data_IF_203296589433
#
_entry.id   IF_203296589433
#
_cell.length_a   1.000
_cell.length_b   1.000
_cell.length_c   1.000
_cell.angle_alpha   90.00
_cell.angle_beta   90.00
_cell.angle_gamma   90.00
#
_symmetry.space_group_name_H-M   'P 1'
#
loop_
_entity.id
_entity.type
_entity.pdbx_description
1 polymer ?
#
# COMPACT_ATOMS: atom_id res chain seq x y z
N UNK A 1 -22.13 -79.50 -2.72
CA UNK A 1 -22.54 -79.44 -3.69
C UNK A 1 -21.74 -77.88 -3.85
N UNK A 2 -20.50 -78.17 -4.90
CA UNK A 2 -20.50 -78.32 -6.23
C UNK A 2 -21.35 -76.43 -6.37
N UNK A 3 -20.07 -75.58 -7.24
CA UNK A 3 -19.44 -76.19 -8.17
C UNK A 3 -17.95 -74.82 -8.40
N UNK A 4 -17.28 -75.56 -8.39
CA UNK A 4 -15.99 -75.05 -9.22
C UNK A 4 -16.41 -75.05 -10.79
N UNK A 5 -15.71 -73.99 -11.48
CA UNK A 5 -14.57 -73.16 -11.94
C UNK A 5 -13.77 -72.40 -13.36
N UNK A 6 -12.98 -71.63 -13.47
CA UNK A 6 -12.88 -71.61 -14.43
C UNK A 6 -12.62 -69.84 -14.41
N UNK A 7 -11.62 -69.43 -15.34
CA UNK A 7 -10.05 -69.66 -15.30
C UNK A 7 -9.06 -68.48 -16.34
N UNK A 8 -8.00 -68.31 -16.24
CA UNK A 8 -6.93 -67.99 -17.10
C UNK A 8 -7.20 -66.12 -17.47
N UNK A 9 -6.26 -65.59 -17.27
CA UNK A 9 -4.71 -65.64 -17.15
C UNK A 9 -4.48 -64.02 -17.61
N UNK A 10 -2.91 -64.06 -17.83
CA UNK A 10 -1.67 -63.11 -17.90
C UNK A 10 -1.41 -61.88 -17.70
N UNK A 11 -0.59 -61.65 -17.14
CA UNK A 11 0.61 -60.73 -17.30
C UNK A 11 0.30 -59.53 -16.65
N UNK A 12 1.78 -58.82 -16.49
CA UNK A 12 1.73 -57.22 -15.88
C UNK A 12 2.17 -56.23 -17.10
N UNK A 13 1.53 -55.41 -17.51
CA UNK A 13 1.40 -54.20 -18.57
C UNK A 13 2.16 -53.22 -17.62
N UNK A 14 2.89 -52.55 -18.26
CA UNK A 14 4.57 -51.80 -17.96
C UNK A 14 4.44 -49.93 -17.64
N UNK A 15 5.80 -50.27 -17.32
CA UNK A 15 6.13 -49.19 -17.41
C UNK A 15 6.18 -48.07 -18.94
N UNK A 16 5.29 -47.36 -18.72
CA UNK A 16 5.52 -46.09 -19.49
C UNK A 16 5.69 -45.28 -19.09
N UNK A 17 7.28 -44.51 -19.23
CA UNK A 17 7.32 -43.40 -19.32
C UNK A 17 7.17 -42.28 -20.17
N UNK A 18 6.94 -41.20 -19.91
CA UNK A 18 7.01 -39.82 -21.41
C UNK A 18 5.46 -39.15 -21.37
N UNK A 19 5.99 -37.90 -20.89
CA UNK A 19 4.57 -36.35 -21.62
C UNK A 19 3.17 -36.62 -21.25
N UNK A 20 3.08 -35.50 -20.45
CA UNK A 20 2.67 -34.27 -20.75
C UNK A 20 2.90 -33.04 -19.68
N UNK A 21 4.53 -32.73 -19.95
CA UNK A 21 4.48 -31.29 -20.07
C UNK A 21 3.37 -30.45 -21.09
N UNK A 22 2.38 -30.01 -20.53
CA UNK A 22 1.83 -28.94 -21.04
C UNK A 22 2.80 -27.84 -21.74
N UNK A 23 2.87 -27.77 -23.21
CA UNK A 23 4.00 -26.89 -23.63
C UNK A 23 3.65 -25.30 -22.95
N UNK A 24 4.76 -24.52 -22.38
CA UNK A 24 4.81 -23.54 -21.44
C UNK A 24 4.23 -22.39 -22.77
N UNK A 25 4.78 -22.66 -23.84
CA UNK A 25 3.95 -21.58 -24.63
C UNK A 25 2.39 -21.46 -24.55
N UNK A 26 1.49 -22.95 -24.46
CA UNK A 26 0.46 -22.94 -23.94
C UNK A 26 -0.39 -22.07 -22.87
N UNK A 27 0.31 -22.45 -21.90
CA UNK A 27 0.41 -21.49 -20.86
C UNK A 27 0.54 -20.05 -21.08
N UNK A 28 1.49 -19.88 -21.05
CA UNK A 28 1.88 -18.03 -21.68
C UNK A 28 0.44 -17.36 -22.98
N UNK A 29 0.27 -18.18 -23.49
CA UNK A 29 -0.70 -17.84 -24.37
C UNK A 29 -2.02 -17.52 -23.92
N UNK A 30 -2.55 -18.83 -23.09
CA UNK A 30 -4.14 -18.82 -22.23
C UNK A 30 -3.66 -17.35 -21.06
N UNK A 31 -2.65 -17.27 -20.80
CA UNK A 31 -2.36 -16.09 -19.44
C UNK A 31 -2.36 -14.94 -20.19
N UNK A 32 -1.34 -14.71 -21.16
CA UNK A 32 -1.60 -13.42 -22.14
C UNK A 32 -3.25 -13.10 -22.62
N UNK A 33 -4.13 -14.20 -22.84
CA UNK A 33 -5.53 -13.95 -23.20
C UNK A 33 -6.42 -13.14 -22.06
N UNK A 34 -6.20 -14.01 -20.71
CA UNK A 34 -6.82 -13.66 -19.70
C UNK A 34 -6.45 -12.36 -19.01
N UNK A 35 -5.36 -11.78 -19.37
CA UNK A 35 -4.96 -10.08 -19.05
C UNK A 35 -5.99 -8.84 -19.23
N UNK A 36 -6.82 -9.20 -20.93
CA UNK A 36 -7.28 -8.11 -21.13
C UNK A 36 -8.92 -8.72 -20.93
N UNK A 37 -9.09 -9.75 -20.29
CA UNK A 37 -10.72 -10.36 -20.33
C UNK A 37 -12.19 -9.50 -19.64
N UNK A 38 -10.99 -8.00 -18.35
CA UNK A 38 -12.25 -7.49 -18.18
C UNK A 38 -12.21 -6.47 -19.06
N UNK A 39 -11.52 -5.97 -20.15
CA UNK A 39 -12.01 -4.71 -21.25
C UNK A 39 -12.75 -5.32 -22.29
N UNK A 40 -13.31 -4.41 -22.94
CA UNK A 40 -14.20 -4.21 -24.08
C UNK A 40 -13.03 -5.01 -25.35
N UNK A 41 -14.00 -5.65 -26.18
CA UNK A 41 -13.13 -6.18 -27.27
C UNK A 41 -12.40 -5.57 -28.20
N UNK A 42 -12.81 -4.31 -28.60
CA UNK A 42 -12.12 -3.18 -29.16
C UNK A 42 -10.69 -3.03 -28.41
N UNK A 43 -10.89 -2.80 -26.83
CA UNK A 43 -9.41 -2.28 -26.27
C UNK A 43 -9.14 -3.73 -26.47
N UNK A 44 -9.18 -4.79 -26.45
CA UNK A 44 -8.43 -5.88 -26.18
C UNK A 44 -7.49 -5.95 -27.19
N UNK A 45 -7.82 -5.48 -28.57
CA UNK A 45 -7.18 -5.11 -29.39
C UNK A 45 -5.90 -4.37 -29.64
N UNK A 46 -6.37 -3.32 -29.34
CA UNK A 46 -5.67 -2.07 -29.07
C UNK A 46 -4.27 -2.64 -28.12
N UNK A 47 -4.79 -3.08 -26.77
CA UNK A 47 -3.76 -3.18 -25.99
C UNK A 47 -3.01 -4.23 -26.24
N UNK A 48 -3.08 -5.68 -26.96
CA UNK A 48 -2.27 -6.46 -27.87
C UNK A 48 -1.53 -6.16 -28.79
N UNK A 49 -2.02 -4.90 -29.85
CA UNK A 49 -1.05 -4.24 -30.38
C UNK A 49 -0.21 -3.21 -29.45
N UNK A 50 -0.59 -2.89 -28.49
CA UNK A 50 0.58 -1.91 -27.43
C UNK A 50 1.51 -2.91 -27.11
N UNK A 51 0.89 -4.29 -26.86
CA UNK A 51 1.85 -4.77 -25.95
C UNK A 51 2.66 -5.58 -26.88
N UNK A 52 2.93 -5.81 -28.18
CA UNK A 52 3.77 -6.07 -29.40
C UNK A 52 4.52 -5.32 -29.53
N UNK A 53 4.59 -3.78 -29.65
CA UNK A 53 4.95 -2.40 -30.26
C UNK A 53 6.23 -2.28 -29.16
N UNK A 54 5.82 -2.63 -27.66
CA UNK A 54 6.45 -2.02 -26.23
C UNK A 54 7.36 -3.52 -26.88
N UNK A 55 6.77 -4.84 -26.68
CA UNK A 55 7.80 -5.72 -26.81
C UNK A 55 8.90 -5.90 -27.89
N UNK A 56 8.76 -5.11 -29.51
CA UNK A 56 9.14 -4.80 -30.34
C UNK A 56 10.53 -3.46 -29.75
N UNK A 57 10.15 -2.89 -29.29
CA UNK A 57 10.79 -1.74 -28.58
C UNK A 57 11.92 -1.95 -27.33
N UNK A 58 11.36 -2.73 -26.62
CA UNK A 58 12.39 -2.89 -25.78
C UNK A 58 13.56 -3.98 -26.14
N UNK A 59 12.77 -4.77 -27.12
CA UNK A 59 13.98 -5.72 -28.24
C UNK A 59 15.31 -4.85 -28.97
N UNK A 60 14.26 -4.12 -29.44
CA UNK A 60 15.49 -3.10 -30.15
C UNK A 60 16.49 -2.04 -29.24
N UNK A 61 15.95 -1.70 -28.29
CA UNK A 61 16.66 -1.03 -27.19
C UNK A 61 18.00 -2.00 -26.20
N UNK A 62 17.23 -3.17 -26.04
CA UNK A 62 18.39 -4.16 -25.45
C UNK A 62 19.06 -4.70 -26.45
N UNK A 63 18.99 -4.52 -28.10
CA UNK A 63 20.15 -5.13 -28.94
C UNK A 63 20.72 -4.11 -28.90
N UNK A 64 20.75 -2.80 -29.28
CA UNK A 64 21.28 -1.54 -29.44
C UNK A 64 21.94 -1.57 -28.29
N UNK A 65 21.85 -1.77 -26.81
CA UNK A 65 22.63 -1.29 -25.57
C UNK A 65 23.35 -2.53 -25.67
N UNK A 66 23.50 -3.88 -26.40
CA UNK A 66 24.60 -4.66 -26.27
C UNK A 66 25.34 -4.68 -27.61
N UNK A 67 24.76 -4.00 -28.38
CA UNK A 67 26.00 -4.17 -29.70
C UNK A 67 26.42 -2.73 -28.94
N UNK A 68 26.39 -1.84 -28.53
CA UNK A 68 27.03 -0.34 -28.18
C UNK A 68 28.11 -0.80 -26.63
N UNK A 69 27.45 -1.96 -25.89
CA UNK A 69 28.82 -2.13 -25.04
C UNK A 69 29.48 -2.98 -25.73
N UNK A 70 29.46 -3.90 -26.82
CA UNK A 70 30.40 -4.64 -26.99
C UNK A 70 31.24 -4.17 -28.22
N UNK A 71 30.64 -2.47 -28.83
CA UNK A 71 31.93 -1.62 -29.40
C UNK A 71 32.83 -0.95 -28.44
N UNK A 72 32.45 -0.71 -27.28
CA UNK A 72 32.77 0.53 -26.48
C UNK A 72 34.36 -0.18 -25.33
N UNK A 73 34.39 -1.91 -25.25
CA UNK A 73 35.27 -2.75 -24.66
C UNK A 73 36.48 -2.57 -25.02
N UNK A 74 36.76 -1.41 -26.26
CA UNK A 74 37.87 -1.91 -26.85
C UNK A 74 39.18 -0.93 -26.77
N UNK A 75 38.69 0.57 -25.93
CA UNK A 75 39.67 1.35 -25.48
C UNK A 75 39.60 1.82 -23.60
N UNK A 76 40.49 2.16 -23.09
CA UNK A 76 40.52 2.43 -21.72
C UNK A 76 39.88 3.76 -21.15
N UNK A 77 39.25 4.41 -22.16
CA UNK A 77 38.49 5.85 -22.14
C UNK A 77 37.29 5.82 -22.63
N UNK A 78 35.74 5.56 -22.16
CA UNK A 78 34.69 5.68 -22.70
C UNK A 78 34.69 7.21 -22.51
N UNK A 79 33.91 8.07 -24.03
CA UNK A 79 33.79 9.34 -23.85
C UNK A 79 32.32 9.23 -23.09
N UNK A 80 32.30 10.59 -22.61
CA UNK A 80 31.22 10.95 -21.27
C UNK A 80 29.68 10.99 -22.21
N UNK A 81 29.96 11.52 -23.82
CA UNK A 81 28.90 11.28 -24.30
C UNK A 81 28.24 9.83 -24.49
N UNK A 82 29.39 9.00 -24.96
CA UNK A 82 28.73 7.33 -24.84
C UNK A 82 28.12 6.66 -23.54
N UNK A 83 28.82 7.01 -22.60
CA UNK A 83 28.58 6.76 -21.03
C UNK A 83 27.01 7.30 -20.95
N UNK A 84 26.61 8.15 -20.95
CA UNK A 84 25.56 8.61 -21.24
C UNK A 84 24.43 8.41 -22.05
N UNK A 85 24.46 7.54 -23.16
CA UNK A 85 23.77 6.93 -24.01
C UNK A 85 23.79 5.86 -23.47
N UNK A 86 24.61 5.25 -23.17
CA UNK A 86 24.25 3.25 -22.14
C UNK A 86 23.91 3.82 -21.14
N UNK A 87 23.48 4.40 -20.05
CA UNK A 87 23.06 5.18 -18.90
C UNK A 87 21.38 5.44 -19.44
N UNK A 88 21.33 6.19 -20.96
CA UNK A 88 19.62 6.57 -20.87
C UNK A 88 18.98 5.30 -21.33
N UNK A 89 19.97 4.58 -22.27
CA UNK A 89 19.54 2.81 -22.79
C UNK A 89 18.63 1.96 -22.00
N UNK A 90 19.66 2.00 -20.52
CA UNK A 90 19.77 1.26 -19.61
C UNK A 90 18.32 1.46 -18.75
N UNK A 91 18.26 2.98 -18.49
CA UNK A 91 16.61 3.57 -17.84
C UNK A 91 15.97 3.70 -18.82
N UNK A 92 15.81 3.25 -19.84
CA UNK A 92 14.92 3.09 -21.18
C UNK A 92 14.11 1.25 -21.13
N UNK A 93 15.14 0.59 -20.85
CA UNK A 93 15.31 -0.97 -20.86
C UNK A 93 14.57 -1.32 -19.39
N UNK A 94 14.84 -0.62 -18.35
CA UNK A 94 14.27 -0.72 -17.18
C UNK A 94 13.33 0.07 -16.75
N UNK A 95 13.00 0.76 -17.24
CA UNK A 95 11.01 1.42 -17.52
C UNK A 95 10.52 0.64 -17.75
N UNK A 96 9.29 0.52 -16.46
CA UNK A 96 8.02 -0.52 -16.97
C UNK A 96 6.96 0.06 -17.38
N UNK A 97 6.41 -0.99 -18.62
CA UNK A 97 5.67 -0.90 -19.62
C UNK A 97 4.18 0.44 -19.38
N UNK A 98 3.92 0.12 -18.12
CA UNK A 98 2.71 0.88 -17.76
C UNK A 98 3.53 2.04 -16.19
N UNK A 99 3.39 3.16 -16.92
CA UNK A 99 3.42 3.88 -15.21
C UNK A 99 2.32 3.16 -14.50
N UNK A 100 2.93 3.11 -12.90
CA UNK A 100 1.83 2.18 -12.09
C UNK A 100 0.46 3.39 -11.65
N UNK A 101 -0.51 2.57 -11.39
CA UNK A 101 -1.77 3.06 -10.83
C UNK A 101 -1.97 3.45 -9.85
N UNK A 102 -1.67 4.17 -8.61
CA UNK A 102 -1.76 4.13 -6.97
C UNK A 102 -3.31 4.39 -7.07
N UNK A 103 -3.93 3.37 -5.98
CA UNK A 103 -4.97 3.54 -5.38
C UNK A 103 -4.64 4.28 -4.03
N UNK A 104 -4.85 5.09 -3.45
CA UNK A 104 -4.65 5.64 -2.09
C UNK A 104 -6.14 5.06 -1.30
N UNK A 105 -5.96 4.41 -0.12
CA UNK A 105 -6.79 4.43 0.91
C UNK A 105 -6.80 5.62 2.03
N UNK A 106 -7.88 6.33 1.73
CA UNK A 106 -7.68 7.36 2.85
C UNK A 106 -8.84 7.28 3.31
N UNK A 107 -8.74 7.32 5.13
CA UNK A 107 -9.66 7.24 6.07
C UNK A 107 -8.91 7.34 7.57
N UNK A 108 -10.12 7.68 8.83
CA UNK A 108 -9.71 8.22 9.94
C UNK A 108 -8.93 5.90 10.09
N UNK A 109 -8.79 6.42 11.62
CA UNK A 109 -8.45 5.40 12.27
C UNK A 109 -9.53 4.35 12.82
N UNK A 110 -9.14 3.24 12.35
CA UNK A 110 -10.55 2.30 13.03
C UNK A 110 -11.22 2.10 11.64
N UNK A 111 -11.28 2.86 10.52
CA UNK A 111 -11.80 2.83 9.47
C UNK A 111 -11.82 1.36 8.22
N UNK A 112 -10.96 0.89 8.59
CA UNK A 112 -10.51 -1.03 8.05
C UNK A 112 -10.10 -0.89 6.83
N UNK A 113 -9.04 0.30 6.63
CA UNK A 113 -7.97 0.22 5.62
C UNK A 113 -7.51 -0.87 5.15
N UNK A 114 -6.41 -1.38 6.26
CA UNK A 114 -5.80 -2.56 6.28
C UNK A 114 -6.50 -3.71 6.19
N UNK A 115 -7.65 -3.86 6.29
CA UNK A 115 -8.60 -5.03 6.67
C UNK A 115 -9.33 -5.09 4.93
N UNK A 116 -9.36 -3.95 4.58
CA UNK A 116 -10.15 -3.90 3.15
C UNK A 116 -9.01 -4.71 2.48
N UNK A 117 -7.38 -3.98 2.36
CA UNK A 117 -6.42 -4.62 1.78
C UNK A 117 -6.42 -6.28 1.77
N UNK A 118 -6.66 -6.61 3.06
CA UNK A 118 -6.35 -7.83 3.82
C UNK A 118 -7.55 -9.39 2.77
N UNK A 119 -9.01 -8.19 2.81
CA UNK A 119 -9.91 -8.80 2.04
C UNK A 119 -9.68 -8.95 0.53
N UNK A 120 -9.13 -7.55 -0.25
CA UNK A 120 -9.02 -7.74 -1.32
C UNK A 120 -7.82 -8.76 -2.50
N UNK A 121 -6.73 -9.14 -1.25
CA UNK A 121 -5.94 -10.05 -1.15
C UNK A 121 -6.23 -11.41 -1.30
N UNK A 122 -7.43 -11.51 -0.82
CA UNK A 122 -7.94 -13.01 0.23
C UNK A 122 -6.89 -13.71 1.67
N UNK A 123 -6.05 -12.95 2.12
CA UNK A 123 -5.00 -13.28 2.67
C UNK A 123 -6.07 -12.28 4.77
N UNK A 124 -6.06 -13.43 5.03
CA UNK A 124 -6.17 -12.65 6.49
C UNK A 124 -5.26 -12.60 6.78
N UNK A 125 -5.72 -11.33 8.20
CA UNK A 125 -4.52 -10.39 8.99
C UNK A 125 -3.05 -10.15 8.23
N UNK A 126 -3.08 -10.51 6.97
CA UNK A 126 -1.96 -10.10 6.00
C UNK A 126 -0.91 -8.67 6.45
N UNK A 127 -1.60 -7.80 6.76
CA UNK A 127 -1.42 -6.22 7.34
C UNK A 127 -2.12 -6.49 8.36
N UNK A 128 -1.07 -5.81 9.32
CA UNK A 128 -1.57 -5.75 11.24
C UNK A 128 -2.35 -5.22 11.22
N UNK A 129 -3.89 -5.95 11.62
CA UNK A 129 -5.41 -5.25 12.08
C UNK A 129 -5.17 -5.16 13.42
N UNK A 130 -6.30 -3.67 14.03
CA UNK A 130 -6.42 -4.14 15.53
C UNK A 130 -8.20 -3.36 15.73
N UNK A 131 -9.11 -3.96 16.62
CA UNK A 131 -10.37 -3.46 16.56
C UNK A 131 -10.45 -1.85 17.32
N UNK A 132 -9.32 -1.42 18.26
CA UNK A 132 -9.36 -1.08 19.08
C UNK A 132 -8.25 0.01 18.99
N UNK A 133 -7.18 -0.02 17.69
CA UNK A 133 -6.24 0.66 18.22
C UNK A 133 -5.60 1.47 17.15
N UNK A 134 -4.71 2.22 16.92
CA UNK A 134 -3.83 2.31 15.26
C UNK A 134 -3.32 1.00 15.23
N UNK A 135 -3.10 0.48 13.95
CA UNK A 135 -2.57 -1.03 13.94
C UNK A 135 -1.22 -0.49 13.14
N UNK A 136 -1.60 0.38 11.96
CA UNK A 136 -0.61 0.73 10.54
C UNK A 136 0.18 1.98 10.81
N UNK A 137 1.71 1.84 11.24
CA UNK A 137 3.02 3.13 12.11
C UNK A 137 3.08 3.74 10.48
N UNK A 138 3.52 3.25 9.28
CA UNK A 138 3.96 3.68 8.27
C UNK A 138 3.19 3.35 6.75
N UNK A 139 3.62 4.18 5.51
CA UNK A 139 2.75 3.87 4.49
C UNK A 139 2.68 2.36 3.79
N UNK A 140 2.02 1.65 3.61
CA UNK A 140 2.57 0.47 2.91
C UNK A 140 1.60 0.25 1.42
N UNK A 141 2.91 0.07 0.64
CA UNK A 141 2.01 0.03 -0.82
C UNK A 141 2.33 -1.76 -1.00
N UNK A 142 1.04 -2.42 -1.45
CA UNK A 142 0.77 -4.03 -2.20
C UNK A 142 0.48 -3.77 -3.33
N UNK A 143 1.46 -4.44 -3.82
CA UNK A 143 0.99 -4.47 -6.00
C UNK A 143 1.43 -6.09 -6.05
N UNK A 144 0.69 -6.78 -6.98
CA UNK A 144 1.51 -8.35 -7.88
C UNK A 144 2.31 -7.62 -8.42
N UNK A 145 3.16 -9.05 -8.48
CA UNK A 145 4.75 -8.86 -9.03
C UNK A 145 4.68 -10.03 -9.89
N UNK A 146 5.52 -10.51 -10.47
CA UNK A 146 6.32 -11.29 -10.98
C UNK A 146 6.88 -12.35 -10.82
N UNK A 147 7.06 -12.58 -9.25
CA UNK A 147 7.93 -13.36 -8.45
C UNK A 147 7.30 -14.31 -7.82
N UNK A 148 7.96 -15.44 -7.79
CA UNK A 148 7.11 -16.83 -7.10
C UNK A 148 7.29 -16.91 -5.78
N UNK A 149 8.11 -15.53 -4.86
CA UNK A 149 7.94 -15.36 -3.82
C UNK A 149 7.34 -14.21 -3.84
N UNK A 150 6.71 -14.11 -2.06
CA UNK A 150 6.35 -12.36 -1.10
C UNK A 150 7.67 -11.82 -1.00
N UNK A 151 7.49 -11.13 -1.10
CA UNK A 151 9.16 -9.79 -1.39
C UNK A 151 8.32 -8.62 -0.42
N UNK A 152 9.22 -8.26 0.57
CA UNK A 152 9.04 -7.16 1.08
C UNK A 152 9.63 -5.81 0.96
N UNK A 153 10.05 -4.98 0.49
CA UNK A 153 11.58 -3.99 0.73
C UNK A 153 10.69 -2.54 1.95
N UNK A 154 11.07 -2.68 2.62
CA UNK A 154 11.28 -1.29 4.03
C UNK A 154 12.15 -0.52 4.18
N UNK A 155 11.60 0.49 3.32
CA UNK A 155 13.18 1.40 2.85
C UNK A 155 12.75 2.48 4.17
N UNK A 156 13.91 2.96 4.46
CA UNK A 156 14.14 3.84 5.89
C UNK A 156 14.41 5.17 5.46
N UNK A 157 14.18 6.10 6.09
CA UNK A 157 14.61 7.47 5.66
C UNK A 157 15.92 8.01 5.44
N UNK A 158 16.37 8.34 4.46
CA UNK A 158 17.85 8.53 4.36
C UNK A 158 18.59 9.38 5.31
N UNK A 159 19.70 9.62 5.02
CA UNK A 159 20.46 10.27 6.63
C UNK A 159 20.17 11.69 6.28
N UNK A 160 19.90 12.49 5.14
CA UNK A 160 19.05 13.95 5.11
C UNK A 160 17.67 14.12 5.27
N UNK A 161 17.35 13.02 5.37
CA UNK A 161 15.37 13.16 5.50
C UNK A 161 15.94 13.04 7.39
N UNK A 162 16.55 11.69 7.66
CA UNK A 162 16.83 11.76 9.25
C UNK A 162 16.99 13.27 10.04
N UNK A 163 18.12 14.00 9.44
CA UNK A 163 18.85 14.87 9.60
C UNK A 163 17.29 16.38 10.15
N UNK A 164 16.64 16.26 8.97
CA UNK A 164 15.09 17.34 9.19
C UNK A 164 14.23 16.65 10.17
N UNK A 165 14.64 15.89 10.37
CA UNK A 165 13.16 15.01 11.17
C UNK A 165 13.64 15.32 12.44
N UNK A 166 15.25 14.61 12.97
CA UNK A 166 15.64 15.28 14.22
C UNK A 166 15.51 16.33 14.62
N UNK A 167 15.64 17.74 13.75
CA UNK A 167 15.71 18.65 13.88
C UNK A 167 14.32 19.31 14.47
N UNK A 168 13.55 19.10 13.57
CA UNK A 168 12.03 18.96 13.84
C UNK A 168 11.68 18.72 15.23
N UNK A 169 11.49 17.18 15.90
CA UNK A 169 11.61 16.73 16.97
C UNK A 169 12.46 17.37 18.32
N UNK A 170 13.70 17.94 17.96
CA UNK A 170 14.58 19.11 18.90
C UNK A 170 13.16 20.34 19.20
N UNK A 171 13.35 20.44 18.47
CA UNK A 171 12.23 22.00 17.88
C UNK A 171 11.32 21.56 18.54
N UNK A 172 10.37 20.60 18.76
CA UNK A 172 9.17 20.46 19.34
C UNK A 172 9.37 20.17 20.58
N UNK A 173 10.63 19.52 21.18
CA UNK A 173 10.99 19.57 23.19
C UNK A 173 11.19 20.53 23.43
N UNK A 174 11.93 21.64 22.72
CA UNK A 174 12.60 22.88 23.33
C UNK A 174 11.55 24.06 23.38
N UNK A 175 10.17 24.03 22.15
CA UNK A 175 9.49 24.81 22.26
C UNK A 175 8.16 25.04 23.66
N UNK A 176 8.46 23.61 24.12
CA UNK A 176 7.31 23.48 25.65
C UNK A 176 8.52 24.25 27.11
N UNK A 177 9.47 24.16 26.68
CA UNK A 177 10.82 25.08 27.76
C UNK A 177 9.85 26.33 28.05
N UNK A 178 9.89 26.81 26.56
CA UNK A 178 9.77 28.34 26.48
C UNK A 178 8.56 29.13 26.89
N UNK A 179 7.17 28.19 26.66
CA UNK A 179 5.82 28.48 27.12
C UNK A 179 5.05 28.17 28.00
N UNK A 180 5.22 29.37 28.99
CA UNK A 180 4.33 28.46 30.21
C UNK A 180 2.73 29.01 29.65
N UNK A 181 1.99 28.29 29.66
CA UNK A 181 0.68 28.45 29.82
C UNK A 181 -0.43 29.20 28.98
N UNK A 182 -0.15 29.07 27.70
CA UNK A 182 -1.76 29.33 27.03
C UNK A 182 -2.71 28.42 26.17
N UNK A 183 -3.87 28.49 27.58
CA UNK A 183 -4.73 26.86 26.76
C UNK A 183 -5.56 27.29 25.55
N UNK A 184 -5.60 26.60 24.88
CA UNK A 184 -6.80 26.06 23.92
C UNK A 184 -6.40 24.91 22.85
N UNK A 185 -5.39 24.60 22.93
CA UNK A 185 -4.62 23.49 22.22
C UNK A 185 -4.10 22.12 22.98
N UNK A 186 -4.38 22.14 23.90
CA UNK A 186 -3.45 21.27 25.59
C UNK A 186 -3.08 19.63 24.67
N UNK A 187 -4.30 18.98 24.68
CA UNK A 187 -4.58 17.81 24.75
C UNK A 187 -3.26 16.84 23.43
N UNK A 188 -3.60 17.66 22.28
CA UNK A 188 -2.87 17.54 20.93
C UNK A 188 -1.31 17.62 20.79
N UNK A 189 -1.30 18.40 21.86
CA UNK A 189 0.67 19.25 21.99
C UNK A 189 1.20 17.89 22.72
N UNK A 190 0.46 17.13 23.73
CA UNK A 190 1.33 16.44 24.65
C UNK A 190 1.09 15.12 24.17
N UNK A 191 0.21 14.40 23.16
CA UNK A 191 0.56 13.22 22.10
C UNK A 191 1.80 13.86 21.32
N UNK A 192 2.08 14.24 20.57
CA UNK A 192 3.08 14.82 19.56
C UNK A 192 4.05 14.56 20.39
N UNK A 193 4.55 14.81 21.71
CA UNK A 193 5.77 15.17 22.13
C UNK A 193 5.91 14.24 22.66
N UNK A 194 5.09 13.33 23.28
CA UNK A 194 4.95 12.13 23.89
C UNK A 194 5.77 11.34 22.61
N UNK A 195 5.15 11.62 21.41
CA UNK A 195 5.94 10.57 20.06
C UNK A 195 7.17 10.71 19.83
N UNK A 196 7.38 12.00 20.06
CA UNK A 196 9.20 12.62 19.27
C UNK A 196 9.95 12.23 20.54
N UNK A 197 9.81 11.79 22.21
CA UNK A 197 10.31 11.71 23.08
C UNK A 197 10.65 9.97 22.86
N UNK A 198 9.71 9.24 22.69
CA UNK A 198 9.36 8.21 22.08
C UNK A 198 10.48 7.61 21.06
N UNK A 199 10.71 8.35 20.30
CA UNK A 199 11.27 8.16 18.58
C UNK A 199 12.67 8.28 19.15
N UNK A 200 12.91 9.10 19.83
CA UNK A 200 14.12 9.51 20.36
C UNK A 200 14.82 8.56 21.28
N UNK A 201 14.39 8.31 21.86
CA UNK A 201 14.59 7.13 22.93
C UNK A 201 14.58 5.68 22.43
N UNK A 202 13.83 5.38 21.34
CA UNK A 202 14.36 3.99 20.85
C UNK A 202 15.14 4.18 19.94
N UNK A 203 16.06 5.26 19.25
CA UNK A 203 16.82 5.17 18.34
C UNK A 203 18.23 5.66 18.92
N UNK A 204 18.40 6.70 20.27
CA UNK A 204 19.60 6.57 21.06
C UNK A 204 19.16 6.33 22.47
N UNK A 205 18.67 5.49 22.92
CA UNK A 205 18.08 5.26 24.37
C UNK A 205 17.67 5.98 25.08
N UNK A 206 16.75 5.84 26.82
CA UNK A 206 16.43 7.46 27.54
C UNK A 206 17.45 7.94 27.96
N UNK A 207 16.90 9.29 27.99
CA UNK A 207 17.86 10.13 28.33
C UNK A 207 18.05 11.32 26.60
N UNK A 208 17.93 10.74 25.58
CA UNK A 208 17.75 11.23 24.78
C UNK A 208 17.08 12.54 24.03
N UNK A 209 16.01 12.44 24.74
CA UNK A 209 14.97 13.80 24.58
C UNK A 209 15.65 14.59 25.43
N UNK A 210 16.81 14.69 26.33
CA UNK A 210 17.41 15.77 26.67
C UNK A 210 18.56 16.85 26.19
N UNK A 211 19.09 15.66 25.00
CA UNK A 211 20.28 16.28 24.22
C UNK A 211 19.89 17.50 23.15
N UNK A 212 20.87 18.28 23.12
CA UNK A 212 20.43 18.76 21.46
C UNK A 212 20.51 17.99 20.33
N UNK A 213 20.65 19.17 19.42
CA UNK A 213 20.72 18.26 17.87
C UNK A 213 22.00 18.14 17.46
N UNK A 214 22.82 18.83 17.70
CA UNK A 214 24.27 18.65 17.74
C UNK A 214 24.51 17.35 18.25
N UNK A 215 24.39 17.22 19.66
CA UNK A 215 24.73 15.97 20.39
C UNK A 215 24.71 14.50 19.92
N UNK A 216 23.25 14.62 19.26
CA UNK A 216 22.03 13.48 18.76
C UNK A 216 22.61 12.85 16.98
N UNK A 217 23.78 14.11 16.83
CA UNK A 217 23.93 13.99 15.33
C UNK A 217 25.38 13.39 15.44
N UNK A 218 25.77 13.33 16.67
CA UNK A 218 27.20 12.31 17.05
C UNK A 218 26.94 11.18 17.67
N UNK A 219 25.79 11.19 18.10
CA UNK A 219 25.35 9.74 18.62
C UNK A 219 25.25 8.88 18.10
N UNK A 220 25.59 7.32 18.34
CA UNK A 220 25.40 6.41 17.35
C UNK A 220 24.10 5.76 17.72
N UNK A 221 23.34 5.52 17.25
CA UNK A 221 22.07 4.37 17.09
C UNK A 221 22.20 3.79 17.63
N UNK A 222 20.97 3.09 18.51
CA UNK A 222 21.33 2.06 19.26
C UNK A 222 21.21 0.70 18.03
N UNK A 223 19.82 0.74 17.53
CA UNK A 223 19.84 -0.33 16.05
C UNK A 223 20.83 0.00 15.03
N UNK A 224 21.13 -1.55 14.58
CA UNK A 224 21.68 -1.96 13.67
C UNK A 224 20.45 -1.42 12.19
N UNK A 225 21.15 -0.40 11.44
CA UNK A 225 20.92 0.54 10.82
C UNK A 225 21.51 -0.25 9.91
N UNK A 226 21.14 -0.55 8.41
CA UNK A 226 21.59 -1.08 6.55
C UNK A 226 22.06 0.37 6.19
N UNK A 227 23.27 0.45 5.67
CA UNK A 227 23.90 1.47 4.69
C UNK A 227 22.85 1.59 3.30
N UNK A 228 22.52 1.01 3.30
CA UNK A 228 21.47 0.51 1.63
C UNK A 228 20.14 1.50 2.21
N UNK A 229 20.06 2.08 4.04
CA UNK A 229 18.52 2.39 3.90
C UNK A 229 17.45 1.39 3.60
N UNK A 230 17.49 0.07 3.05
CA UNK A 230 16.28 -0.90 2.61
C UNK A 230 16.87 -2.10 3.35
N UNK A 231 15.59 -3.08 3.98
CA UNK A 231 16.03 -4.12 4.19
C UNK A 231 14.87 -4.80 3.34
N UNK A 232 15.57 -6.04 2.77
CA UNK A 232 14.67 -6.82 2.00
C UNK A 232 14.01 -8.21 2.92
N UNK A 233 12.54 -8.34 2.65
CA UNK A 233 12.52 -9.35 3.48
C UNK A 233 11.56 -10.63 1.88
N UNK A 234 11.50 -11.80 2.79
CA UNK A 234 11.49 -12.85 1.10
C UNK A 234 10.76 -13.91 2.39
N UNK A 235 9.56 -14.47 1.59
CA UNK A 235 8.62 -15.56 1.78
C UNK A 235 7.96 -16.28 1.24
N UNK A 236 7.90 -17.88 1.60
CA UNK A 236 7.34 -18.25 0.59
C UNK A 236 5.63 -18.39 0.73
N UNK A 237 5.20 -18.21 1.79
CA UNK A 237 3.73 -18.37 2.39
C UNK A 237 3.55 -16.82 2.88
N UNK A 238 2.19 -16.07 2.66
CA UNK A 238 1.91 -14.80 3.19
C UNK A 238 2.11 -15.02 4.34
N UNK A 239 1.12 -15.66 5.24
CA UNK A 239 1.49 -15.98 6.75
C UNK A 239 3.12 -15.46 6.95
N UNK A 240 4.02 -16.15 6.39
CA UNK A 240 5.66 -16.04 6.95
C UNK A 240 5.73 -14.14 6.62
N UNK A 241 5.54 -14.18 5.33
CA UNK A 241 6.10 -12.80 4.87
C UNK A 241 4.95 -11.72 6.23
N UNK A 242 3.91 -12.28 6.62
CA UNK A 242 3.46 -11.08 7.22
C UNK A 242 3.68 -10.76 8.84
N UNK A 243 4.05 -12.02 9.30
CA UNK A 243 5.21 -12.13 10.43
C UNK A 243 6.30 -11.47 10.35
N UNK A 244 6.99 -11.76 9.62
CA UNK A 244 8.34 -11.01 9.47
C UNK A 244 8.30 -9.54 8.85
N UNK A 245 6.53 -8.91 8.50
CA UNK A 245 6.49 -7.69 8.45
C UNK A 245 6.34 -7.01 9.88
N UNK A 246 5.63 -7.76 10.63
CA UNK A 246 5.04 -6.97 11.82
C UNK A 246 5.59 -6.09 12.61
N UNK A 247 7.24 -6.36 12.98
CA UNK A 247 7.35 -5.53 13.61
C UNK A 247 7.62 -3.92 12.99
N UNK A 248 7.93 -3.70 11.93
CA UNK A 248 8.12 -3.03 11.00
C UNK A 248 6.63 -1.94 10.46
N UNK A 249 5.72 -2.73 10.78
CA UNK A 249 4.32 -2.06 10.30
C UNK A 249 3.67 -1.58 11.46
N UNK A 250 3.76 -2.72 12.48
CA UNK A 250 2.79 -2.38 13.67
C UNK A 250 2.91 -1.37 14.65
N UNK A 251 2.14 -0.35 14.66
CA UNK A 251 2.13 0.57 15.64
C UNK A 251 2.46 -0.39 17.04
N UNK A 252 3.72 0.13 17.33
CA UNK A 252 4.60 0.17 18.74
C UNK A 252 3.24 0.33 19.82
N UNK A 253 3.40 0.00 20.92
CA UNK A 253 2.65 0.25 21.87
C UNK A 253 3.75 0.45 23.18
N UNK A 254 3.42 1.80 24.14
CA UNK A 254 4.32 1.70 25.13
C UNK A 254 4.20 0.60 26.33
N UNK A 255 5.52 0.62 26.62
CA UNK A 255 4.76 -0.39 28.12
C UNK A 255 5.22 -2.19 27.74
N UNK A 256 4.97 -2.34 26.39
CA UNK A 256 4.89 -3.93 25.84
C UNK A 256 6.95 -3.99 25.49
N UNK A 257 7.48 -3.96 26.24
CA UNK A 257 9.01 -4.41 26.09
C UNK A 257 8.57 -5.81 25.48
N UNK A 258 8.67 -5.80 24.09
CA UNK A 258 8.72 -6.90 23.53
C UNK A 258 10.13 -7.66 23.72
N UNK A 259 11.00 -8.86 23.19
CA UNK A 259 12.02 -9.37 23.87
C UNK A 259 12.97 -8.32 23.11
N UNK A 260 14.54 -8.15 23.29
CA UNK A 260 15.90 -7.78 22.71
C UNK A 260 15.74 -7.34 21.02
N UNK A 261 15.03 -8.11 20.57
CA UNK A 261 14.92 -8.07 19.04
C UNK A 261 13.66 -7.13 18.35
N UNK A 262 12.35 -6.48 19.10
CA UNK A 262 11.83 -5.34 19.12
C UNK A 262 12.61 -4.41 17.94
N UNK A 263 12.10 -4.00 16.65
CA UNK A 263 12.74 -3.75 15.88
C UNK A 263 13.15 -1.95 16.22
N UNK A 264 13.92 -1.93 16.58
CA UNK A 264 14.43 -0.22 17.72
C UNK A 264 14.15 1.03 16.48
N UNK A 265 14.32 0.64 15.32
CA UNK A 265 14.36 1.52 14.03
C UNK A 265 13.01 1.63 13.28
N UNK A 266 12.12 1.53 13.68
CA UNK A 266 10.03 1.97 13.15
C UNK A 266 10.78 3.66 13.28
N UNK A 267 10.89 4.61 14.33
CA UNK A 267 10.87 5.44 13.28
C UNK A 267 11.67 6.27 12.66
N UNK A 268 12.27 5.34 11.81
CA UNK A 268 13.14 5.52 10.31
C UNK A 268 12.45 5.20 8.89
N UNK A 269 11.15 4.38 9.48
CA UNK A 269 10.47 3.82 8.64
C UNK A 269 9.98 4.81 7.82
N UNK A 270 9.95 5.07 6.35
CA UNK A 270 9.23 5.55 5.63
C UNK A 270 8.40 4.69 4.92
N UNK A 271 8.36 3.94 3.86
CA UNK A 271 7.69 3.34 3.49
C UNK A 271 7.92 1.82 3.60
N UNK A 272 6.83 0.76 3.10
CA UNK A 272 7.04 -0.52 2.77
C UNK A 272 6.60 -0.88 1.84
N UNK A 273 7.29 -1.46 0.64
CA UNK A 273 6.67 -2.59 -0.39
C UNK A 273 6.48 -3.68 -0.37
N UNK A 274 5.21 -4.25 -0.79
CA UNK A 274 4.88 -5.57 -0.67
C UNK A 274 4.74 -6.01 -1.81
N UNK A 275 5.30 -6.51 -2.82
CA UNK A 275 5.05 -7.60 -3.55
C UNK A 275 4.95 -8.83 -3.26
N UNK A 276 3.35 -9.41 -3.96
CA UNK A 276 2.74 -10.65 -3.78
C UNK A 276 3.21 -11.37 -5.37
N UNK A 277 3.05 -12.47 -4.62
CA UNK A 277 3.14 -13.42 -6.38
C UNK A 277 2.04 -13.06 -7.12
N UNK A 278 2.24 -13.22 -8.45
CA UNK A 278 1.58 -13.42 -9.69
C UNK A 278 -0.10 -13.49 -9.14
N UNK A 279 -0.88 -12.66 -8.97
CA UNK A 279 -2.14 -12.29 -8.20
C UNK A 279 -3.51 -12.30 -9.14
N UNK A 280 -4.05 -12.97 -9.34
CA UNK A 280 -5.39 -12.08 -10.40
C UNK A 280 -6.27 -10.98 -9.54
N UNK A 281 -6.15 -11.08 -8.74
CA UNK A 281 -7.15 -10.02 -6.96
C UNK A 281 -6.97 -8.81 -7.48
N UNK A 282 -5.18 -8.51 -8.15
CA UNK A 282 -4.55 -7.28 -7.77
C UNK A 282 -3.49 -7.33 -9.33
N UNK A 283 -4.55 -5.89 -10.32
CA UNK A 283 -4.04 -6.27 -11.63
C UNK A 283 -2.66 -5.55 -11.81
N UNK A 284 -1.74 -6.80 -12.73
CA UNK A 284 -0.28 -5.98 -13.16
C UNK A 284 -0.43 -4.47 -13.55
N UNK A 285 0.44 -3.65 -13.02
CA UNK A 285 0.76 -1.99 -12.65
C UNK A 285 -0.32 -1.57 -11.64
N UNK A 286 -1.01 -1.93 -10.73
CA UNK A 286 -2.11 -1.84 -9.88
C UNK A 286 -1.16 -1.71 -8.54
N UNK A 287 -1.34 -0.30 -7.58
CA UNK A 287 -0.79 -0.27 -6.40
C UNK A 287 -1.37 -0.02 -5.35
N UNK A 288 -1.82 -0.23 -4.56
CA UNK A 288 -2.91 -0.05 -3.15
C UNK A 288 -1.82 0.30 -2.09
N UNK A 289 -2.39 1.34 -1.55
CA UNK A 289 -1.43 2.52 -0.17
C UNK A 289 -2.34 2.65 0.48
N UNK A 290 -2.21 1.74 1.61
CA UNK A 290 -2.37 1.91 2.98
C UNK A 290 -1.64 3.09 3.55
N UNK A 291 -2.47 4.14 3.22
CA UNK A 291 -2.12 5.49 4.46
C UNK A 291 -2.52 5.30 5.94
N UNK A 292 -1.36 5.60 6.57
CA UNK A 292 -1.60 4.96 8.26
C UNK A 292 -2.70 6.52 8.73
N UNK A 293 -3.96 6.02 9.01
CA UNK A 293 -4.87 7.10 9.91
C UNK A 293 -4.40 7.92 10.12
N UNK A 294 -5.07 8.52 9.59
CA UNK A 294 -4.82 10.37 10.05
C UNK A 294 -6.02 10.61 11.24
N UNK A 295 -5.23 10.37 12.75
CA UNK A 295 -5.96 10.35 13.52
C UNK A 295 -6.68 12.11 14.26
N UNK A 296 -5.95 12.68 14.29
CA UNK A 296 -6.48 14.26 14.15
C UNK A 296 -5.38 14.94 13.05
N UNK A 297 -6.43 16.28 11.95
CA UNK A 297 -5.57 16.52 11.54
C UNK A 297 -4.88 17.77 12.54
N UNK A 298 -3.71 17.24 13.18
CA UNK A 298 -2.78 17.92 13.94
C UNK A 298 -1.34 18.17 12.99
N UNK A 299 -1.21 18.88 12.45
CA UNK A 299 0.07 19.79 11.64
C UNK A 299 1.43 19.11 11.71
N UNK A 300 1.32 17.45 12.05
CA UNK A 300 3.08 17.77 11.22
C UNK A 300 3.17 16.24 10.88
N UNK A 301 2.05 14.80 11.39
CA UNK A 301 2.07 14.01 10.23
C UNK A 301 1.53 14.15 9.22
N UNK A 302 1.26 15.32 8.65
CA UNK A 302 0.73 15.93 7.38
C UNK A 302 1.04 15.85 6.70
N UNK A 303 2.38 15.76 6.40
CA UNK A 303 3.50 16.19 4.96
C UNK A 303 3.78 14.37 4.30
N UNK A 304 3.61 13.51 5.19
CA UNK A 304 3.66 12.39 4.24
C UNK A 304 2.88 11.91 3.81
N UNK A 305 1.76 11.67 4.27
CA UNK A 305 0.07 11.25 3.77
C UNK A 305 -0.16 12.73 2.71
N UNK A 306 0.08 13.80 2.64
CA UNK A 306 -0.44 14.98 1.50
C UNK A 306 1.25 14.23 0.28
N UNK A 307 1.77 14.11 0.39
CA UNK A 307 3.25 14.07 -0.24
C UNK A 307 2.75 12.32 -1.23
N UNK A 308 1.87 11.66 -0.28
CA UNK A 308 1.63 10.36 -0.76
C UNK A 308 0.17 10.44 -1.90
N UNK A 309 -0.69 10.97 -0.80
CA UNK A 309 -2.25 11.18 -1.87
C UNK A 309 -2.09 11.84 -3.20
N UNK A 310 -0.95 13.02 -3.37
CA UNK A 310 -0.40 13.76 -4.78
C UNK A 310 0.10 12.76 -5.32
N UNK A 311 0.82 11.99 -5.02
CA UNK A 311 1.22 10.75 -5.77
C UNK A 311 0.07 9.78 -6.62
N UNK A 312 -1.14 9.54 -6.10
CA UNK A 312 -2.59 8.79 -5.97
C UNK A 312 -3.13 8.98 -7.13
N UNK A 313 -3.12 7.75 -7.90
CA UNK A 313 -3.92 8.07 -9.82
C UNK A 313 -5.57 8.38 -8.98
N UNK A 314 -5.66 7.41 -8.22
CA UNK A 314 -7.31 7.38 -8.00
C UNK A 314 -7.40 7.40 -6.17
N UNK A 315 -8.37 7.96 -5.75
CA UNK A 315 -8.14 8.05 -3.69
C UNK A 315 -9.34 7.50 -3.53
N UNK A 316 -9.67 6.42 -2.58
CA UNK A 316 -10.61 5.77 -2.12
C UNK A 316 -10.80 6.16 -0.56
N UNK A 317 -11.70 7.24 0.10
CA UNK A 317 -11.93 7.63 0.84
C UNK A 317 -12.55 6.91 1.42
N UNK A 318 -12.09 5.61 2.78
CA UNK A 318 -12.52 5.00 3.46
C UNK A 318 -13.63 5.67 4.44
N UNK A 319 -14.66 4.58 4.64
CA UNK A 319 -15.52 5.22 6.12
C UNK A 319 -16.09 4.06 6.70
N UNK A 320 -16.47 3.92 7.88
CA UNK A 320 -16.78 3.19 8.59
C UNK A 320 -18.47 3.11 8.51
N UNK A 321 -19.53 2.27 8.22
CA UNK A 321 -20.98 2.77 7.86
C UNK A 321 -21.75 3.27 9.02
N UNK A 322 -21.16 3.52 10.43
CA UNK A 322 -21.31 4.32 11.44
C UNK A 322 -21.58 5.65 11.70
N UNK A 323 -20.11 5.82 11.01
CA UNK A 323 -19.25 6.87 11.10
C UNK A 323 -19.28 7.59 9.78
N UNK A 324 -20.17 7.21 8.34
CA UNK A 324 -20.22 7.79 7.34
C UNK A 324 -21.18 8.78 7.18
N UNK A 325 -21.67 9.51 8.32
CA UNK A 325 -22.73 10.31 8.08
C UNK A 325 -22.38 11.48 9.30
N UNK A 326 -21.60 12.33 8.02
CA UNK A 326 -21.57 14.16 8.76
C UNK A 326 -20.63 14.40 9.76
N UNK A 327 -19.12 13.31 10.27
CA UNK A 327 -18.67 14.14 11.07
C UNK A 327 -17.47 15.15 10.41
N UNK A 328 -16.78 16.03 10.86
CA UNK A 328 -16.04 17.19 10.07
C UNK A 328 -14.78 16.49 9.68
N UNK A 329 -14.31 14.87 10.16
CA UNK A 329 -13.25 14.40 10.06
C UNK A 329 -13.32 13.94 8.39
N UNK A 330 -14.91 13.31 8.37
CA UNK A 330 -14.56 12.96 6.46
C UNK A 330 -14.99 14.03 5.62
N UNK A 331 -15.81 15.13 6.05
CA UNK A 331 -15.68 16.39 5.41
C UNK A 331 -14.27 16.44 4.90
N UNK A 332 -13.11 16.42 5.92
CA UNK A 332 -12.18 16.75 5.67
C UNK A 332 -11.10 16.03 4.85
N UNK A 333 -11.42 15.26 5.27
CA UNK A 333 -10.51 13.97 4.05
C UNK A 333 -11.18 13.52 2.88
N UNK A 334 -12.73 13.93 2.68
CA UNK A 334 -13.07 14.52 1.18
C UNK A 334 -12.10 16.12 0.55
N UNK A 335 -12.59 16.95 1.64
CA UNK A 335 -11.58 17.92 0.84
C UNK A 335 -10.43 17.90 0.77
N UNK A 336 -9.68 17.26 1.46
CA UNK A 336 -8.29 17.01 0.83
C UNK A 336 -8.03 16.23 -0.30
N UNK A 337 -9.00 15.17 -0.35
CA UNK A 337 -8.81 14.65 -1.53
C UNK A 337 -9.19 15.28 -3.05
N UNK A 338 -10.41 15.74 -2.78
CA UNK A 338 -10.71 16.69 -3.78
C UNK A 338 -9.20 18.09 -4.56
N UNK A 339 -8.71 18.28 -3.25
CA UNK A 339 -7.55 19.10 -3.63
C UNK A 339 -6.64 18.59 -4.22
N UNK A 340 -6.28 17.08 -3.85
CA UNK A 340 -4.96 16.30 -4.62
C UNK A 340 -5.58 16.07 -6.41
N UNK A 341 -6.79 15.49 -6.77
CA UNK A 341 -7.10 16.05 -8.03
C UNK A 341 -7.20 16.86 -8.77
N UNK A 342 -7.04 18.34 -8.10
CA UNK A 342 -7.19 19.79 -8.48
C UNK A 342 -5.70 19.83 -8.76
N UNK A 343 -4.45 19.06 -7.73
CA UNK A 343 -3.04 19.24 -8.27
C UNK A 343 -3.01 18.69 -9.53
N UNK A 344 -4.15 17.58 -9.57
CA UNK A 344 -3.77 17.08 -11.59
C UNK A 344 -3.69 15.79 -12.08
N UNK A 345 -2.55 14.91 -10.75
CA UNK A 345 -2.23 13.35 -10.63
C UNK A 345 -3.24 12.58 -10.54
N UNK A 346 -4.13 13.18 -9.42
CA UNK A 346 -5.54 12.12 -9.08
C UNK A 346 -6.53 12.20 -10.04
N UNK A 347 -7.07 11.43 -10.46
CA UNK A 347 -8.30 11.35 -12.04
C UNK A 347 -9.36 11.03 -11.54
N UNK A 348 -9.51 10.36 -10.06
CA UNK A 348 -11.48 9.71 -9.91
C UNK A 348 -10.66 9.55 -8.11
N UNK A 349 -11.86 9.97 -7.22
CA UNK A 349 -11.99 9.63 -6.00
C UNK A 349 -13.43 8.57 -5.73
N UNK A 350 -13.49 7.71 -5.09
CA UNK A 350 -14.15 6.67 -4.95
C UNK A 350 -14.42 6.84 -2.56
N UNK A 351 -15.86 6.69 -2.35
CA UNK A 351 -16.38 6.63 -1.39
C UNK A 351 -16.52 5.30 -1.14
N UNK A 352 -15.89 4.50 -0.51
CA UNK A 352 -16.09 3.14 0.02
C UNK A 352 -16.49 2.66 1.61
N UNK A 353 -17.62 2.21 1.73
CA UNK A 353 -18.05 2.55 3.27
C UNK A 353 -17.49 1.09 3.52
N UNK A 354 -17.33 0.55 4.50
CA UNK A 354 -17.18 -0.59 5.15
C UNK A 354 -18.00 -0.89 6.30
N UNK A 355 -17.42 -2.24 6.82
CA UNK A 355 -18.29 -2.48 7.87
C UNK A 355 -20.12 -2.88 7.99
N UNK A 356 -20.36 -3.17 6.51
CA UNK A 356 -21.83 -2.89 6.42
C UNK A 356 -22.80 -3.66 6.93
N UNK A 357 -21.96 -5.01 7.59
CA UNK A 357 -22.51 -5.59 8.49
C UNK A 357 -23.24 -4.95 10.29
N UNK A 358 -22.44 -4.06 10.03
CA UNK A 358 -23.18 -3.14 11.25
C UNK A 358 -24.14 -2.53 10.75
N UNK A 359 -25.02 -2.96 9.62
CA UNK A 359 -25.79 -1.44 9.48
C UNK A 359 -27.37 -2.42 9.83
N UNK A 360 -27.78 -1.87 10.62
CA UNK A 360 -29.27 -2.91 11.08
C UNK A 360 -29.89 -2.49 10.38
N UNK A 361 -30.59 -3.33 9.01
CA UNK A 361 -31.50 -2.28 7.62
C UNK A 361 -33.27 -2.20 8.59
N UNK A 362 -33.37 -2.90 9.22
CA UNK A 362 -34.88 -2.62 10.09
C UNK A 362 -35.04 -1.09 10.67
N UNK A 363 -33.83 -0.61 11.43
CA UNK A 363 -34.06 1.04 12.19
C UNK A 363 -33.75 1.64 11.07
N UNK A 364 -32.89 1.68 9.88
CA UNK A 364 -32.59 2.06 8.95
C UNK A 364 -33.20 2.83 8.03
N UNK A 365 -34.15 1.36 7.73
CA UNK A 365 -35.49 1.46 7.38
C UNK A 365 -36.86 2.37 7.36
N UNK A 366 -36.92 2.33 8.93
CA UNK A 366 -37.90 2.97 9.20
C UNK A 366 -37.45 4.36 9.61
N UNK A 367 -36.16 4.80 9.99
CA UNK A 367 -36.02 6.35 9.74
C UNK A 367 -36.09 6.76 8.48
N UNK A 368 -35.55 6.11 7.93
CA UNK A 368 -35.77 6.46 5.92
C UNK A 368 -37.29 6.95 6.09
N UNK A 369 -38.01 5.91 6.06
CA UNK A 369 -39.35 5.76 5.99
C UNK A 369 -40.34 6.83 7.02
N UNK A 370 -39.50 7.05 7.85
CA UNK A 370 -40.11 8.65 8.98
C UNK A 370 -39.84 10.00 8.15
N UNK A 371 -38.05 10.13 7.65
CA UNK A 371 -38.13 11.25 7.05
C UNK A 371 -38.74 11.23 5.30
N UNK A 372 -38.76 10.44 4.93
CA UNK A 372 -40.10 10.68 3.45
C UNK A 372 -41.44 10.84 4.05
N UNK A 373 -41.73 10.88 5.44
CA UNK A 373 -42.98 11.57 5.34
C UNK A 373 -43.07 12.22 6.11
N UNK A 374 -41.94 12.87 7.05
CA UNK A 374 -41.91 14.33 7.45
C UNK A 374 -41.69 15.15 6.02
N UNK A 375 -40.83 15.09 5.03
CA UNK A 375 -40.72 15.60 3.75
C UNK A 375 -41.91 15.66 2.93
N UNK A 376 -43.33 14.53 2.66
CA UNK A 376 -44.43 15.12 2.28
C UNK A 376 -45.20 15.53 3.39
N UNK A 377 -44.97 16.15 4.85
CA UNK A 377 -45.29 16.93 5.39
C UNK A 377 -45.29 18.21 5.49
N UNK A 378 -43.71 18.13 5.12
CA UNK A 378 -43.20 19.67 4.43
C UNK A 378 -43.70 20.22 3.39
N UNK A 379 -43.80 19.56 2.44
CA UNK A 379 -44.77 19.75 0.48
C UNK A 379 -45.72 18.82 0.74
N UNK A 380 -46.65 19.70 0.56
CA UNK A 380 -47.99 19.37 0.91
C UNK A 380 -48.34 18.94 -0.89
N UNK A 381 -48.12 18.46 -0.72
CA UNK A 381 -48.37 17.59 -2.94
C UNK A 381 -47.95 16.24 -2.70
N UNK A 382 -48.95 15.64 -2.88
CA UNK A 382 -49.42 14.13 -3.21
C UNK A 382 -48.22 13.97 -4.80
N UNK A 383 -47.41 13.25 -5.01
CA UNK A 383 -46.92 12.77 -6.21
C UNK A 383 -46.82 11.32 -6.11
N UNK A 384 -47.13 10.29 -6.94
CA UNK A 384 -48.01 8.86 -6.92
C UNK A 384 -46.73 8.76 -6.73
N UNK A 385 -46.63 6.95 -7.07
CA UNK A 385 -45.34 5.92 -6.67
C UNK A 385 -45.11 5.10 -7.47
N UNK A 386 -44.28 5.97 -8.07
CA UNK A 386 -43.65 4.37 -8.89
C UNK A 386 -42.46 4.96 -9.38
N UNK A 387 -41.16 4.22 -9.64
CA UNK A 387 -39.72 4.44 -9.60
C UNK A 387 -39.21 5.12 -8.43
N UNK A 388 -38.68 3.33 -7.85
CA UNK A 388 -37.81 3.11 -6.73
C UNK A 388 -36.36 2.83 -7.66
N UNK A 389 -35.88 3.95 -8.01
CA UNK A 389 -34.20 3.90 -8.03
C UNK A 389 -33.60 4.28 -6.91
N UNK A 390 -32.73 3.16 -6.38
CA UNK A 390 -31.95 4.27 -5.00
C UNK A 390 -30.90 5.19 -6.04
N UNK A 391 -30.74 5.90 -6.11
CA UNK A 391 -29.72 7.75 -5.61
C UNK A 391 -29.23 7.84 -4.36
N UNK A 392 -28.03 6.86 -4.73
CA UNK A 392 -27.05 7.29 -3.30
C UNK A 392 -26.66 9.03 -3.30
N UNK A 393 -27.49 9.97 -3.01
CA UNK A 393 -26.94 11.19 -2.84
C UNK A 393 -25.95 11.53 -1.52
N UNK A 394 -24.89 10.91 -1.91
CA UNK A 394 -23.42 11.04 -0.90
C UNK A 394 -22.75 12.06 -2.18
#
# INVERSE_FOLDING_TARGET
MAETEDCVGQEPCPVDDDLFKEPMRKRRRSDRDQRFRAFPTMEQSALKEYEKLESRTRRVLSNTYQKLLQSVFLDDSIPNGIKYLINRLLALIEKPPLDPIYIGLFGSTGAGKSSLINAIIQQAMFLPVSGESICTSCIVQVRSGCCELYEAKIHLLSDQEWKEELKNLVKLLNRTEELGREEEDAWNKDEALEEAIWKLQMLYGHGAERKSYEELLRAKPIGKIPPSRVITLKAEEAEELSVKLDPYIRTQRRGWAGGPDETQIWPLIKLVEVTLPKSELIPEGVVLVDIPGTGDFNSKRDEMWRKTIDKCSVIWVISDIERVSGGRAHEDLLNESIKACQRGFCRDVALVVTKTDKLHLPEYLRYRNGLVGRRAFLHGSRLPPTTMMPYLDL
#
